data_IF_442310493577
#
_entry.id   IF_442310493577
#
_cell.length_a   1.000
_cell.length_b   1.000
_cell.length_c   1.000
_cell.angle_alpha   90.00
_cell.angle_beta   90.00
_cell.angle_gamma   90.00
#
_symmetry.space_group_name_H-M   'P 1'
#
loop_
_entity.id
_entity.type
_entity.pdbx_description
1 polymer ?
#
# COMPACT_ATOMS: atom_id res chain seq x y z
N UNK A 1 -20.43 18.24 -6.57
CA UNK A 1 -21.48 17.05 -6.25
C UNK A 1 -20.62 15.44 -6.09
N UNK A 2 -19.44 15.29 -6.90
CA UNK A 2 -19.34 14.04 -6.88
C UNK A 2 -18.49 13.79 -5.25
N UNK A 3 -18.07 15.05 -4.72
CA UNK A 3 -17.27 14.54 -3.37
C UNK A 3 -18.11 14.27 -2.27
N UNK A 4 -19.41 15.28 -2.46
CA UNK A 4 -20.31 14.83 -0.89
C UNK A 4 -20.92 13.61 -1.20
N UNK A 5 -21.19 13.46 -2.60
CA UNK A 5 -21.82 11.72 -3.47
C UNK A 5 -21.01 10.55 -2.35
N UNK A 6 -19.82 10.62 -2.98
CA UNK A 6 -18.65 9.53 -2.63
C UNK A 6 -18.46 9.64 -0.63
N UNK A 7 -18.39 10.89 -0.07
CA UNK A 7 -18.46 10.97 1.42
C UNK A 7 -19.47 10.41 1.62
N UNK A 8 -21.17 10.18 1.54
CA UNK A 8 -22.42 9.85 2.04
C UNK A 8 -22.26 8.45 1.39
N UNK A 9 -22.00 8.01 0.56
CA UNK A 9 -21.60 6.45 0.09
C UNK A 9 -20.64 5.94 1.14
N UNK A 10 -19.68 6.21 1.52
CA UNK A 10 -19.05 5.85 2.43
C UNK A 10 -19.46 5.49 3.83
N UNK A 11 -20.44 6.22 3.95
CA UNK A 11 -21.25 6.28 5.26
C UNK A 11 -22.14 5.22 5.15
N UNK A 12 -22.60 4.57 4.14
CA UNK A 12 -23.54 3.80 4.20
C UNK A 12 -22.72 2.90 3.49
N UNK A 13 -21.39 2.44 3.95
CA UNK A 13 -20.28 1.31 3.70
C UNK A 13 -20.54 0.76 2.08
N UNK A 14 -21.12 1.62 1.30
CA UNK A 14 -21.22 1.65 -0.22
C UNK A 14 -19.67 1.57 -1.00
N UNK A 15 -18.11 0.81 -0.42
CA UNK A 15 -17.41 1.52 -0.87
C UNK A 15 -16.37 1.78 -1.59
N UNK A 16 -16.79 0.94 -2.82
CA UNK A 16 -16.58 0.80 -4.58
C UNK A 16 -17.14 1.97 -5.08
N UNK A 17 -18.76 2.21 -5.17
CA UNK A 17 -19.22 3.60 -5.35
C UNK A 17 -18.39 4.83 -4.60
N UNK A 18 -18.66 4.67 -3.90
CA UNK A 18 -17.65 6.22 -3.01
C UNK A 18 -16.48 6.71 -3.41
N UNK A 19 -15.60 5.62 -3.65
CA UNK A 19 -13.95 5.40 -4.24
C UNK A 19 -14.02 5.69 -5.80
N UNK A 20 -15.09 5.69 -6.76
CA UNK A 20 -15.00 6.18 -7.93
C UNK A 20 -15.41 7.40 -8.15
N UNK A 21 -16.53 7.60 -6.84
CA UNK A 21 -17.17 8.98 -6.89
C UNK A 21 -16.08 10.21 -6.53
N UNK A 22 -15.42 9.65 -5.36
CA UNK A 22 -14.13 10.42 -5.12
C UNK A 22 -12.97 10.53 -6.17
N UNK A 23 -12.71 9.46 -6.56
CA UNK A 23 -11.69 9.50 -7.72
C UNK A 23 -12.26 10.57 -8.66
N UNK A 24 -13.55 10.75 -9.90
CA UNK A 24 -13.81 11.59 -10.63
C UNK A 24 -14.29 13.16 -10.01
N UNK A 25 -14.15 13.09 -8.08
CA UNK A 25 -14.24 14.16 -7.92
C UNK A 25 -12.92 15.06 -7.90
N UNK A 26 -11.68 14.11 -7.47
CA UNK A 26 -10.02 14.61 -7.75
C UNK A 26 -9.64 14.64 -9.71
N UNK A 27 -10.32 13.74 -10.20
CA UNK A 27 -10.12 14.67 -11.60
C UNK A 27 -10.53 15.43 -11.83
N UNK A 28 -11.62 16.10 -11.78
CA UNK A 28 -12.05 17.34 -12.03
C UNK A 28 -11.83 18.54 -11.21
N UNK A 29 -11.07 18.43 -10.17
CA UNK A 29 -10.27 19.10 -9.14
C UNK A 29 -8.76 19.86 -9.86
N UNK A 30 -8.24 18.55 -10.57
CA UNK A 30 -6.95 18.67 -10.98
C UNK A 30 -7.00 19.55 -12.68
N UNK A 31 -8.45 19.63 -12.91
CA UNK A 31 -8.69 20.17 -14.42
C UNK A 31 -9.01 21.88 -14.40
N UNK A 32 -9.19 22.38 -13.46
CA UNK A 32 -10.12 23.27 -12.82
C UNK A 32 -9.06 24.62 -12.19
N UNK A 33 -8.31 24.01 -11.20
CA UNK A 33 -7.27 24.76 -10.48
C UNK A 33 -6.77 23.26 -9.94
N UNK A 34 -5.35 23.08 -10.32
CA UNK A 34 -4.44 22.60 -9.36
C UNK A 34 -3.98 23.09 -7.83
N UNK A 35 -4.29 23.73 -7.67
CA UNK A 35 -3.73 24.63 -6.18
C UNK A 35 -4.51 24.80 -5.24
N UNK A 36 -5.90 24.20 -5.31
CA UNK A 36 -7.31 24.65 -4.81
C UNK A 36 -6.58 23.17 -3.04
N UNK A 37 -6.75 23.99 -2.44
CA UNK A 37 -6.72 23.35 -0.40
C UNK A 37 -8.18 22.02 -0.79
N UNK A 38 -9.34 22.66 -1.44
CA UNK A 38 -10.43 21.20 -1.68
C UNK A 38 -10.32 20.34 -2.44
N UNK A 39 -8.61 20.23 -3.40
CA UNK A 39 -7.94 18.60 -3.76
C UNK A 39 -7.40 18.33 -2.97
N UNK A 40 -6.52 18.76 -2.03
CA UNK A 40 -5.81 17.80 -0.69
C UNK A 40 -6.85 16.75 0.37
N UNK A 41 -7.76 17.70 0.23
CA UNK A 41 -9.05 16.90 1.37
C UNK A 41 -9.50 15.59 0.35
N UNK A 42 -9.92 16.23 -0.62
CA UNK A 42 -10.71 15.18 -1.52
C UNK A 42 -9.80 13.90 -1.47
N UNK A 43 -8.30 14.21 -1.98
CA UNK A 43 -6.95 13.24 -1.63
C UNK A 43 -7.12 12.60 -0.51
N UNK A 44 -7.15 12.85 0.10
CA UNK A 44 -6.88 12.21 1.73
C UNK A 44 -8.52 11.93 1.93
N UNK A 45 -9.12 12.33 1.64
CA UNK A 45 -10.59 11.08 1.84
C UNK A 45 -10.33 10.13 1.02
N UNK A 46 -10.12 10.00 -0.54
CA UNK A 46 -9.89 9.18 -1.63
C UNK A 46 -8.62 8.02 -1.10
N UNK A 47 -7.68 8.71 -0.02
CA UNK A 47 -6.78 7.59 0.32
C UNK A 47 -7.39 7.05 1.15
N UNK A 48 -8.19 7.26 2.24
CA UNK A 48 -9.17 6.53 3.46
C UNK A 48 -9.74 5.53 2.92
N UNK A 49 -10.57 6.15 1.94
CA UNK A 49 -11.59 5.40 1.56
C UNK A 49 -10.70 4.19 0.63
N UNK A 50 -9.54 4.23 -0.04
CA UNK A 50 -9.16 2.88 -0.93
C UNK A 50 -8.27 2.04 0.53
N UNK A 51 -7.80 3.23 1.08
CA UNK A 51 -7.40 1.56 2.40
C UNK A 51 -8.25 1.00 2.75
N UNK A 52 -9.45 1.30 3.50
CA UNK A 52 -10.55 0.81 4.19
C UNK A 52 -11.04 -0.29 3.13
N UNK A 53 -11.55 0.30 2.21
CA UNK A 53 -11.72 -1.21 0.49
C UNK A 53 -10.76 -1.99 0.77
N UNK A 54 -9.38 -1.91 0.57
CA UNK A 54 -7.94 -2.79 0.67
C UNK A 54 -8.49 -3.33 2.25
N UNK A 55 -8.40 -2.74 3.42
CA UNK A 55 -8.71 -3.47 4.33
C UNK A 55 -9.60 -4.87 4.93
N UNK A 56 -10.90 -4.24 4.02
CA UNK A 56 -12.12 -5.11 3.81
C UNK A 56 -11.75 -6.30 3.29
N UNK A 57 -11.28 -6.22 1.91
CA UNK A 57 -10.69 -7.41 0.79
C UNK A 57 -9.48 -7.91 1.36
N UNK A 58 -8.81 -7.85 2.20
CA UNK A 58 -7.33 -8.15 2.84
C UNK A 58 -7.63 -8.96 4.32
N UNK A 59 -9.41 -8.82 4.76
CA UNK A 59 -9.34 -9.42 5.81
C UNK A 59 -9.91 -10.65 5.57
N UNK A 60 -10.58 -10.59 4.46
CA UNK A 60 -11.23 -11.74 3.99
C UNK A 60 -10.51 -12.87 3.35
N UNK A 61 -9.50 -12.34 2.58
CA UNK A 61 -8.59 -13.12 1.91
C UNK A 61 -7.66 -13.65 3.20
N UNK A 62 -7.02 -12.59 4.09
CA UNK A 62 -6.05 -13.53 5.00
C UNK A 62 -6.90 -14.64 6.20
N UNK A 63 -7.93 -14.32 6.23
CA UNK A 63 -9.50 -15.86 6.70
C UNK A 63 -9.12 -16.68 6.21
N UNK A 64 -9.46 -16.66 4.43
CA UNK A 64 -9.51 -17.85 3.82
C UNK A 64 -8.51 -18.46 4.01
N UNK A 65 -7.19 -17.97 3.43
CA UNK A 65 -6.08 -18.52 3.50
C UNK A 65 -5.59 -19.01 4.91
N UNK A 66 -5.56 -18.36 5.49
CA UNK A 66 -5.18 -19.06 7.59
C UNK A 66 -6.58 -20.54 7.26
N UNK A 67 -7.68 -20.36 7.15
CA UNK A 67 -8.47 -21.37 7.24
C UNK A 67 -7.91 -22.76 6.40
N UNK A 68 -7.23 -21.99 5.19
CA UNK A 68 -7.55 -23.06 4.02
C UNK A 68 -5.86 -24.11 4.74
N UNK A 69 -4.72 -22.67 5.44
CA UNK A 69 -3.40 -23.61 5.88
C UNK A 69 -3.68 -24.31 7.06
N UNK A 70 -4.38 -24.47 7.48
CA UNK A 70 -4.84 -25.52 8.81
C UNK A 70 -5.77 -26.73 8.55
N UNK A 71 -6.33 -26.34 7.45
CA UNK A 71 -6.98 -27.72 6.68
C UNK A 71 -5.48 -28.55 6.09
N UNK A 72 -5.17 -28.11 5.47
CA UNK A 72 -3.73 -28.25 4.79
C UNK A 72 -2.68 -29.31 5.66
N UNK A 73 -2.81 -28.40 6.89
CA UNK A 73 -1.82 -28.91 8.09
C UNK A 73 -2.60 -30.03 8.57
N UNK A 74 -3.86 -29.99 9.12
CA UNK A 74 -4.50 -31.51 9.19
C UNK A 74 -4.43 -32.59 8.37
N UNK A 75 -5.26 -32.04 6.95
CA UNK A 75 -4.86 -33.26 6.49
C UNK A 75 -3.49 -33.63 6.10
N UNK A 76 -2.23 -33.29 6.07
CA UNK A 76 -0.52 -33.54 6.04
C UNK A 76 -0.33 -34.26 7.31
N UNK A 77 -0.98 -34.15 8.56
CA UNK A 77 -0.75 -34.59 9.96
C UNK A 77 -1.47 -35.96 9.91
N UNK A 78 -2.51 -36.47 9.65
CA UNK A 78 -3.33 -37.68 9.27
C UNK A 78 -2.71 -38.15 8.10
N UNK A 79 -2.43 -38.01 7.17
CA UNK A 79 -1.62 -38.52 5.92
C UNK A 79 -0.38 -39.41 6.71
N UNK A 80 0.40 -38.70 7.15
CA UNK A 80 1.29 -38.93 7.81
C UNK A 80 1.20 -40.29 9.16
N UNK A 81 0.03 -40.17 10.10
CA UNK A 81 -0.45 -41.06 10.57
C UNK A 81 -1.16 -42.44 10.75
N UNK A 82 -1.59 -42.27 8.64
CA UNK A 82 -2.21 -43.42 8.34
C UNK A 82 -0.58 -44.21 7.93
N UNK A 83 0.13 -43.67 7.50
CA UNK A 83 1.61 -44.25 7.56
C UNK A 83 1.98 -44.88 8.30
N UNK A 84 2.45 -44.43 9.53
CA UNK A 84 3.14 -44.69 10.98
C UNK A 84 2.67 -46.17 11.10
N UNK A 85 1.10 -46.61 10.61
CA UNK A 85 0.08 -47.66 11.03
C UNK A 85 0.75 -48.76 10.55
N UNK A 86 1.98 -48.73 9.38
CA UNK A 86 2.36 -50.35 9.63
C UNK A 86 3.41 -50.94 10.14
N UNK A 87 3.52 -51.56 10.84
CA UNK A 87 4.18 -52.00 12.12
C UNK A 87 5.74 -52.63 11.26
N UNK A 88 6.70 -51.47 11.38
CA UNK A 88 8.07 -51.11 10.74
C UNK A 88 8.48 -50.43 10.13
N UNK A 89 7.47 -49.18 9.77
CA UNK A 89 8.34 -47.65 9.22
C UNK A 89 8.63 -46.71 9.86
N UNK A 90 8.99 -46.91 10.95
CA UNK A 90 9.40 -45.58 12.14
C UNK A 90 10.81 -45.33 11.71
N UNK A 91 11.23 -44.77 10.69
CA UNK A 91 12.32 -44.67 9.91
C UNK A 91 12.45 -43.04 10.16
N UNK A 92 13.35 -42.30 10.57
CA UNK A 92 14.01 -41.19 11.12
C UNK A 92 13.56 -40.32 9.71
N UNK A 93 14.03 -41.11 8.79
CA UNK A 93 13.85 -40.66 7.34
C UNK A 93 12.00 -39.77 7.22
N UNK A 94 11.12 -40.77 7.64
CA UNK A 94 9.74 -40.46 7.18
C UNK A 94 9.14 -39.07 7.83
N UNK A 95 10.31 -39.35 9.41
CA UNK A 95 9.61 -38.21 10.39
C UNK A 95 10.47 -36.28 9.77
N UNK A 96 11.61 -36.60 9.22
CA UNK A 96 12.44 -36.04 8.52
C UNK A 96 11.68 -35.23 7.22
N UNK A 97 11.10 -36.24 6.67
CA UNK A 97 10.47 -36.00 5.33
C UNK A 97 9.33 -35.26 5.38
N UNK A 98 8.18 -35.42 6.68
CA UNK A 98 7.20 -34.93 7.79
C UNK A 98 6.98 -33.60 7.77
N UNK A 99 8.58 -33.54 8.22
CA UNK A 99 8.66 -31.80 9.10
C UNK A 99 9.12 -31.07 7.79
N UNK A 100 9.83 -31.22 6.78
CA UNK A 100 9.96 -30.62 5.50
C UNK A 100 8.90 -30.16 4.95
N UNK A 101 7.97 -31.32 4.50
CA UNK A 101 6.38 -30.81 3.74
C UNK A 101 5.83 -29.49 4.54
N UNK A 102 5.36 -29.99 6.58
CA UNK A 102 5.14 -28.91 6.99
C UNK A 102 5.46 -27.28 6.75
N UNK A 103 7.04 -27.29 6.99
CA UNK A 103 7.67 -26.16 6.77
C UNK A 103 7.14 -25.99 5.03
N UNK A 104 7.44 -26.05 4.63
CA UNK A 104 7.77 -25.63 2.77
C UNK A 104 5.56 -25.37 2.88
N UNK A 105 4.72 -26.21 3.70
CA UNK A 105 3.58 -25.96 3.67
C UNK A 105 3.48 -24.38 4.45
N UNK A 106 4.36 -24.30 5.48
CA UNK A 106 4.00 -23.06 5.96
C UNK A 106 4.71 -21.79 5.08
N UNK A 107 5.93 -21.83 4.71
CA UNK A 107 6.23 -20.89 3.83
C UNK A 107 5.37 -20.55 2.56
N UNK A 108 5.06 -21.55 1.61
CA UNK A 108 3.63 -21.01 0.75
C UNK A 108 2.54 -20.14 1.41
N UNK A 109 2.01 -20.76 2.70
CA UNK A 109 1.29 -19.61 3.00
C UNK A 109 1.74 -18.38 3.55
N UNK A 110 2.81 -18.21 3.46
CA UNK A 110 3.65 -17.34 4.36
C UNK A 110 3.69 -16.13 2.95
N UNK A 111 4.05 -16.44 1.84
CA UNK A 111 4.36 -15.82 0.86
C UNK A 111 2.81 -15.05 0.14
N UNK A 112 2.08 -16.23 0.34
CA UNK A 112 0.67 -16.07 -0.31
C UNK A 112 -0.02 -14.77 0.03
N UNK A 113 0.36 -14.65 1.61
CA UNK A 113 -0.40 -13.91 2.76
C UNK A 113 0.66 -12.26 2.39
N UNK A 114 1.51 -12.32 2.28
CA UNK A 114 2.64 -11.10 2.35
C UNK A 114 2.04 -9.83 1.69
N UNK A 115 1.66 -10.14 0.62
CA UNK A 115 0.62 -8.68 -0.25
C UNK A 115 -0.96 -8.15 0.53
N UNK A 116 -1.05 -8.71 1.76
CA UNK A 116 -2.20 -8.84 2.52
C UNK A 116 -1.66 -8.01 4.14
N UNK A 117 -0.23 -7.88 4.51
CA UNK A 117 -0.03 -7.60 5.15
C UNK A 117 0.29 -6.19 5.25
N UNK A 118 -0.38 -4.72 6.14
CA UNK A 118 -0.03 -3.23 6.22
C UNK A 118 1.31 -3.41 6.24
N UNK A 119 1.89 -2.45 5.06
CA UNK A 119 3.30 -2.20 5.39
C UNK A 119 3.70 -0.51 5.43
N UNK A 120 4.98 -0.10 5.85
CA UNK A 120 5.21 1.19 5.50
C UNK A 120 5.62 1.72 4.36
N UNK A 121 5.49 2.91 4.44
CA UNK A 121 5.49 3.66 2.99
C UNK A 121 6.91 4.06 2.96
N UNK A 122 8.03 3.23 1.69
CA UNK A 122 9.15 3.47 1.14
C UNK A 122 9.52 4.98 0.77
N UNK A 123 10.28 5.14 1.64
CA UNK A 123 10.65 6.61 1.60
C UNK A 123 11.04 7.95 0.94
N UNK A 124 11.40 6.78 -0.41
CA UNK A 124 11.90 7.22 -1.78
C UNK A 124 10.16 8.20 -2.77
N UNK A 125 9.33 7.83 -1.89
CA UNK A 125 8.16 8.00 -2.68
C UNK A 125 7.57 9.30 -1.81
N UNK A 126 8.89 9.44 -0.82
CA UNK A 126 8.13 10.64 -0.16
C UNK A 126 8.68 11.99 -0.49
N UNK A 127 8.01 13.32 -0.34
CA UNK A 127 8.74 14.70 -0.27
C UNK A 127 9.59 14.71 0.96
N UNK A 128 10.83 15.35 0.13
CA UNK A 128 12.25 15.31 1.70
C UNK A 128 12.04 17.00 2.10
N UNK A 129 10.68 17.23 2.20
CA UNK A 129 10.00 18.57 2.73
C UNK A 129 8.90 18.48 3.93
N UNK A 130 7.77 17.45 3.39
CA UNK A 130 6.51 17.67 3.75
C UNK A 130 7.22 16.16 4.98
N UNK A 131 7.70 14.93 4.37
CA UNK A 131 8.19 13.67 4.95
C UNK A 131 6.92 12.72 3.97
N UNK A 132 6.06 13.53 3.61
CA UNK A 132 4.50 12.85 3.15
C UNK A 132 4.70 12.18 1.98
N UNK A 133 3.80 11.33 1.62
CA UNK A 133 3.32 10.88 -0.36
C UNK A 133 3.44 12.17 -1.39
N UNK A 134 4.35 12.22 -2.29
CA UNK A 134 4.46 12.84 -3.25
C UNK A 134 2.89 13.02 -3.80
N UNK A 135 1.97 13.70 -4.27
CA UNK A 135 1.06 13.64 -4.98
C UNK A 135 1.55 14.95 -6.20
N UNK A 136 1.75 15.72 -6.39
CA UNK A 136 2.59 16.35 -7.77
C UNK A 136 4.17 16.43 -7.32
N UNK A 137 4.29 15.45 -7.63
CA UNK A 137 6.31 15.56 -7.53
C UNK A 137 6.86 16.60 -8.62
N UNK A 138 7.78 16.97 -8.97
CA UNK A 138 8.87 17.49 -8.86
C UNK A 138 10.06 17.60 -9.06
N UNK A 139 10.80 17.21 -10.13
CA UNK A 139 12.50 16.98 -9.70
C UNK A 139 13.35 17.84 -10.01
N UNK A 140 14.57 18.37 -9.26
CA UNK A 140 15.58 19.58 -9.09
C UNK A 140 16.68 18.75 -10.30
N UNK A 141 17.60 19.66 -10.76
CA UNK A 141 18.43 19.38 -11.72
C UNK A 141 19.57 18.47 -10.95
N UNK A 142 19.50 18.41 -9.60
CA UNK A 142 20.44 17.90 -8.90
C UNK A 142 19.41 15.98 -8.28
N UNK A 143 18.89 15.89 -8.90
CA UNK A 143 18.07 14.68 -8.98
C UNK A 143 17.14 14.34 -7.56
N UNK A 144 16.99 15.43 -6.64
CA UNK A 144 15.70 15.19 -6.01
C UNK A 144 14.50 15.66 -5.92
N UNK A 145 13.65 15.05 -5.83
CA UNK A 145 11.70 15.59 -5.71
C UNK A 145 11.56 15.54 -4.73
N UNK A 146 10.10 16.42 -5.27
CA UNK A 146 9.76 17.08 -3.81
C UNK A 146 8.16 17.44 -4.09
N UNK A 147 7.31 17.99 -3.17
CA UNK A 147 6.04 17.71 -3.91
C UNK A 147 6.10 19.61 -4.17
N UNK A 148 5.28 19.57 -5.43
CA UNK A 148 5.29 21.04 -6.08
C UNK A 148 4.91 22.20 -5.22
N UNK A 149 3.79 22.11 -4.68
CA UNK A 149 3.65 23.27 -3.75
C UNK A 149 4.58 23.84 -2.67
N UNK A 150 4.92 22.87 -2.06
CA UNK A 150 6.33 23.06 -1.27
C UNK A 150 7.68 23.54 -1.27
N UNK A 151 8.06 22.99 -2.89
CA UNK A 151 9.56 23.44 -3.24
C UNK A 151 9.06 24.89 -3.50
N UNK A 152 7.53 25.04 -4.13
CA UNK A 152 8.12 26.72 -4.53
C UNK A 152 8.25 27.68 -3.87
N UNK A 153 7.01 27.47 -2.58
CA UNK A 153 7.16 27.88 -1.28
C UNK A 153 8.50 28.12 -0.85
N UNK A 154 9.29 27.56 -0.65
CA UNK A 154 10.56 27.38 -0.28
C UNK A 154 11.07 28.22 -0.78
N UNK A 155 11.35 28.14 -1.74
CA UNK A 155 12.02 28.90 -3.10
C UNK A 155 11.50 30.61 -2.89
N UNK A 156 10.21 30.33 -2.80
CA UNK A 156 9.89 32.36 -2.54
C UNK A 156 9.87 32.52 -0.95
N UNK A 157 9.80 31.90 0.23
CA UNK A 157 10.08 32.08 1.21
C UNK A 157 11.43 32.12 1.82
N UNK A 158 11.91 30.77 1.67
CA UNK A 158 13.55 30.75 2.38
C UNK A 158 14.46 31.01 1.67
N UNK A 159 14.57 30.47 0.20
CA UNK A 159 15.65 31.24 -0.65
C UNK A 159 15.71 29.99 -1.93
N UNK A 160 16.45 31.13 -2.63
CA UNK A 160 16.44 30.15 -4.38
C UNK A 160 17.81 28.91 -4.35
N UNK A 161 17.52 28.11 -3.10
CA UNK A 161 18.42 26.63 -3.11
C UNK A 161 17.50 25.59 -3.12
N UNK A 162 18.07 24.52 -3.75
CA UNK A 162 17.80 23.10 -3.23
C UNK A 162 17.92 22.94 -1.73
N UNK A 163 16.85 22.94 -1.18
CA UNK A 163 16.62 22.25 0.41
C UNK A 163 17.82 21.34 1.13
N UNK A 164 18.18 20.47 -0.07
CA UNK A 164 18.96 19.23 0.42
C UNK A 164 20.45 19.63 0.03
N UNK A 165 20.61 19.66 -1.07
CA UNK A 165 21.97 20.06 -1.45
C UNK A 165 22.28 21.55 -1.65
N UNK A 166 21.72 22.26 -1.25
CA UNK A 166 21.96 23.41 -1.20
C UNK A 166 22.52 24.34 -2.72
N UNK A 167 22.41 23.71 -3.53
CA UNK A 167 23.01 24.29 -4.68
C UNK A 167 21.94 25.18 -4.83
N UNK A 168 22.11 26.18 -5.74
CA UNK A 168 21.23 27.09 -6.57
C UNK A 168 20.07 27.08 -7.49
N UNK A 169 18.99 27.18 -6.78
CA UNK A 169 17.50 26.44 -7.60
C UNK A 169 16.78 27.53 -7.84
N UNK A 170 16.32 27.74 -9.45
CA UNK A 170 15.10 28.42 -9.46
C UNK A 170 13.77 27.53 -10.23
N UNK A 171 12.43 28.22 -9.75
CA UNK A 171 11.45 27.82 -9.88
C UNK A 171 11.27 27.26 -11.54
N UNK A 172 12.09 28.10 -12.47
CA UNK A 172 12.01 27.37 -14.01
C UNK A 172 12.82 26.08 -14.24
N UNK A 173 13.79 25.32 -13.06
CA UNK A 173 14.41 24.57 -13.33
C UNK A 173 13.64 23.43 -12.69
N UNK A 174 12.39 23.75 -12.11
CA UNK A 174 11.53 22.14 -11.78
C UNK A 174 11.06 21.86 -12.61
N UNK A 175 11.04 20.23 -12.56
CA UNK A 175 10.46 19.45 -13.89
C UNK A 175 9.49 18.57 -13.36
N UNK A 176 8.60 17.97 -13.93
CA UNK A 176 7.33 17.15 -13.36
C UNK A 176 8.23 16.00 -13.57
N UNK A 177 7.61 15.13 -12.48
CA UNK A 177 8.82 13.89 -12.57
C UNK A 177 7.49 12.88 -12.65
#
# INVERSE_FOLDING_TARGET
AHCTLGLALLQKQELDEGVNELQKALDLGRGADPKGYMIDEIWQELAKAKYLQWEHASSKRSWELQSLKEACETALKEKHFLNDSHPGSFSDEAIISHMKQLEVLSRVFKEAGEADIPGEVPDYLCCKITLDILRDPVITPSGVTYERTVILQHLQKVGKFDPVTREPLDHSQLVPN
#
